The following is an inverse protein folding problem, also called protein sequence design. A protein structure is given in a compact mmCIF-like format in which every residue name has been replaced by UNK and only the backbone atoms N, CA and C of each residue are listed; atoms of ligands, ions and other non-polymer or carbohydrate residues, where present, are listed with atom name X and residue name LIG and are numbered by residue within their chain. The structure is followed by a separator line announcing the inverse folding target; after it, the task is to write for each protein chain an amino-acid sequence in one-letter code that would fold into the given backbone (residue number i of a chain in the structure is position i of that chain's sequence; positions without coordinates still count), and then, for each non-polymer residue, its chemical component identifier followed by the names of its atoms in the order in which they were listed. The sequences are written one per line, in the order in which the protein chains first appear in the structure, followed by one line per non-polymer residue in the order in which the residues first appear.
data_IF_741411403015
#
_entry.id   IF_741411403015
#
_cell.length_a   1.000
_cell.length_b   1.000
_cell.length_c   1.000
_cell.angle_alpha   90.00
_cell.angle_beta   90.00
_cell.angle_gamma   90.00
#
_symmetry.space_group_name_H-M   'P 1'
#
loop_
_entity.id
_entity.type
_entity.pdbx_description
1 polymer ?
#
# COMPACT_ATOMS: atom_id res chain seq x y z
N UNK A 1 -5.13 30.62 -5.72
CA UNK A 1 -5.22 29.11 -5.16
C UNK A 1 -4.36 29.62 -3.58
N UNK A 2 -3.56 30.80 -3.46
CA UNK A 2 -2.99 31.56 -2.60
C UNK A 2 -2.09 31.16 -1.44
N UNK A 3 -1.46 29.70 -2.26
CA UNK A 3 -0.35 28.79 -1.92
C UNK A 3 1.00 28.76 -2.60
N UNK A 4 1.97 28.67 -2.12
CA UNK A 4 3.03 28.87 -2.60
C UNK A 4 4.04 27.05 -2.51
N UNK A 5 3.80 26.25 -2.98
CA UNK A 5 4.14 24.66 -2.57
C UNK A 5 5.74 24.87 -3.08
N UNK A 6 6.35 23.80 -2.22
CA UNK A 6 7.54 23.54 -2.59
C UNK A 6 7.62 22.39 -3.93
N UNK A 7 8.51 23.14 -4.38
CA UNK A 7 9.11 22.45 -5.91
C UNK A 7 10.14 21.23 -6.07
N UNK A 8 10.87 21.10 -4.81
CA UNK A 8 10.99 20.28 -4.70
C UNK A 8 10.50 18.85 -4.19
N UNK A 9 10.98 17.56 -4.54
CA UNK A 9 10.24 16.41 -4.26
C UNK A 9 10.30 16.12 -2.95
N UNK A 10 9.05 16.25 -2.11
CA UNK A 10 9.01 15.24 -1.32
C UNK A 10 9.70 13.42 -0.94
N UNK A 11 9.29 13.15 0.41
CA UNK A 11 9.67 11.94 0.85
C UNK A 11 8.77 11.04 -0.11
N UNK A 12 8.94 9.70 -0.83
CA UNK A 12 8.27 8.54 -0.64
C UNK A 12 7.91 7.97 0.07
N UNK A 13 7.10 7.01 0.61
CA UNK A 13 6.79 6.04 1.39
C UNK A 13 8.42 5.64 2.19
N UNK A 14 8.86 5.05 1.33
CA UNK A 14 10.37 4.16 2.00
C UNK A 14 11.12 5.62 2.41
N UNK A 15 11.45 6.46 1.70
CA UNK A 15 11.82 7.78 2.64
C UNK A 15 11.22 8.66 3.41
N UNK A 16 10.13 8.70 3.71
CA UNK A 16 9.66 8.82 4.71
C UNK A 16 9.75 8.21 6.10
N UNK A 17 9.81 6.28 5.90
CA UNK A 17 10.27 5.80 6.97
C UNK A 17 11.95 5.84 7.55
N UNK A 18 12.16 6.19 6.43
CA UNK A 18 13.91 6.26 6.65
C UNK A 18 14.01 7.54 7.74
N UNK A 19 13.58 8.88 7.21
CA UNK A 19 13.48 9.87 8.12
C UNK A 19 12.85 9.98 9.21
N UNK A 20 12.11 8.95 9.34
CA UNK A 20 11.19 8.59 10.90
C UNK A 20 12.85 7.71 12.31
N UNK A 21 12.87 6.74 10.91
CA UNK A 21 13.94 6.23 12.18
C UNK A 21 15.12 7.25 12.22
N UNK A 22 15.98 7.93 11.59
CA UNK A 22 16.41 8.89 11.46
C UNK A 22 16.14 9.78 12.65
N UNK A 23 14.89 10.20 12.98
CA UNK A 23 14.13 11.24 13.61
C UNK A 23 13.74 12.82 12.93
N UNK A 24 14.36 12.90 11.64
CA UNK A 24 13.95 13.74 10.82
C UNK A 24 12.82 14.08 11.11
N UNK A 25 11.83 13.00 10.54
CA UNK A 25 10.58 13.39 10.46
C UNK A 25 9.46 12.75 12.12
N UNK A 26 9.27 14.04 12.74
CA UNK A 26 8.66 13.75 13.90
C UNK A 26 7.14 14.15 14.05
N UNK A 27 6.36 13.77 12.74
CA UNK A 27 4.88 13.89 13.11
C UNK A 27 4.41 13.18 11.95
N UNK A 28 3.13 12.47 11.68
CA UNK A 28 2.68 11.56 10.66
C UNK A 28 0.89 11.89 10.53
N UNK A 29 0.95 12.19 9.41
CA UNK A 29 -0.90 12.42 8.95
C UNK A 29 -1.31 11.16 7.49
N UNK A 30 -1.91 10.10 8.58
CA UNK A 30 -2.43 9.11 7.63
C UNK A 30 -4.10 9.60 7.06
N UNK A 31 -3.92 9.19 5.96
CA UNK A 31 -5.40 9.75 5.54
C UNK A 31 -5.74 8.47 4.96
N UNK A 32 -6.35 7.44 6.05
CA UNK A 32 -6.63 5.63 5.46
C UNK A 32 -5.06 5.09 5.62
N UNK A 33 -5.12 3.90 5.15
CA UNK A 33 -3.41 2.81 5.40
C UNK A 33 -3.63 2.25 6.67
N UNK A 34 -2.61 0.87 6.57
CA UNK A 34 -1.95 0.69 7.25
C UNK A 34 -0.21 0.52 7.49
N UNK A 35 0.25 1.92 7.17
CA UNK A 35 1.18 2.52 6.76
C UNK A 35 2.64 1.38 7.18
N UNK A 36 2.81 1.03 8.77
CA UNK A 36 3.52 0.16 9.01
C UNK A 36 4.02 -1.20 8.75
N UNK A 37 2.59 -1.86 8.53
CA UNK A 37 2.72 -3.22 8.24
C UNK A 37 2.86 -3.35 6.65
N UNK A 38 2.48 -2.18 6.12
CA UNK A 38 2.36 -2.32 4.43
C UNK A 38 3.90 -2.11 4.03
N UNK A 39 4.66 -1.47 4.97
CA UNK A 39 6.07 -1.26 4.67
C UNK A 39 7.05 -2.40 5.07
N UNK A 40 8.30 -2.66 3.96
CA UNK A 40 9.03 -3.36 4.41
C UNK A 40 9.60 -3.44 5.71
N UNK A 41 10.59 -4.69 6.14
CA UNK A 41 11.37 -4.56 7.71
C UNK A 41 10.20 -4.21 8.21
N UNK A 42 9.47 -4.63 9.18
CA UNK A 42 8.23 -4.12 10.44
C UNK A 42 9.31 -3.92 11.72
N UNK A 43 10.20 -4.74 11.56
CA UNK A 43 11.41 -4.69 13.01
C UNK A 43 11.93 -3.13 13.05
N UNK A 44 11.54 -2.30 12.04
CA UNK A 44 12.24 -0.88 11.72
C UNK A 44 10.95 -0.25 11.67
N UNK A 45 10.17 -0.28 11.28
CA UNK A 45 8.73 0.39 11.00
C UNK A 45 7.85 0.43 12.18
N UNK A 46 7.83 -0.70 13.10
CA UNK A 46 7.25 -0.23 14.26
C UNK A 46 8.17 0.41 15.25
N UNK A 47 9.06 0.44 15.62
CA UNK A 47 10.10 1.19 16.40
C UNK A 47 9.89 2.42 15.98
N UNK A 48 9.85 2.90 14.39
CA UNK A 48 10.45 4.27 14.14
C UNK A 48 8.35 5.18 13.99
N UNK A 49 7.45 4.44 13.65
CA UNK A 49 6.25 4.89 14.55
C UNK A 49 5.94 5.08 15.71
N UNK A 50 6.57 4.26 16.90
CA UNK A 50 6.26 4.47 18.14
C UNK A 50 7.44 6.05 18.91
N UNK A 51 8.63 5.90 18.10
CA UNK A 51 9.33 7.50 18.26
C UNK A 51 9.03 8.51 17.81
N UNK A 52 7.57 8.71 17.13
CA UNK A 52 7.42 9.97 16.53
C UNK A 52 6.64 10.79 17.45
N UNK A 53 6.77 12.13 17.74
CA UNK A 53 6.18 13.03 18.33
C UNK A 53 4.62 13.41 18.08
N UNK A 54 4.03 13.16 17.19
CA UNK A 54 2.85 13.42 16.78
C UNK A 54 2.12 12.34 15.83
N UNK A 55 1.40 11.14 16.01
CA UNK A 55 0.77 10.65 15.13
C UNK A 55 -0.57 10.68 14.64
N UNK A 56 -1.17 11.00 13.91
CA UNK A 56 -2.44 11.47 13.32
C UNK A 56 -3.13 10.27 12.49
N UNK A 57 -3.98 9.39 12.59
CA UNK A 57 -4.95 8.52 11.84
C UNK A 57 -6.23 8.86 11.46
N UNK A 58 -6.78 9.26 9.96
CA UNK A 58 -7.81 9.29 9.89
C UNK A 58 -8.10 7.58 8.76
N UNK A 59 -9.17 6.94 9.68
CA UNK A 59 -9.87 5.64 9.53
C UNK A 59 -11.02 5.41 9.88
N UNK A 60 -11.73 4.86 8.95
CA UNK A 60 -12.87 3.96 8.71
C UNK A 60 -12.97 2.76 9.93
N UNK A 61 -11.95 1.91 10.47
CA UNK A 61 -11.83 0.66 11.26
C UNK A 61 -10.51 0.94 11.61
N UNK A 62 -10.40 0.38 13.09
CA UNK A 62 -9.32 0.04 13.46
C UNK A 62 -7.76 -0.55 12.78
N UNK A 63 -6.36 -0.43 12.39
CA UNK A 63 -5.49 -1.57 12.48
C UNK A 63 -4.16 -1.23 13.24
N UNK A 64 -3.70 -2.29 12.43
CA UNK A 64 -2.34 -2.72 13.50
C UNK A 64 -1.12 -1.24 13.61
N UNK A 65 -1.62 -0.43 12.71
CA UNK A 65 -0.96 1.22 13.01
C UNK A 65 -1.07 1.72 13.81
N UNK A 66 -2.38 1.96 13.88
CA UNK A 66 -3.40 2.39 15.15
C UNK A 66 -2.66 1.77 16.67
N UNK A 67 -2.21 0.68 16.92
CA UNK A 67 -1.74 0.29 18.40
C UNK A 67 -0.21 0.89 18.43
N UNK A 68 0.33 0.93 17.14
CA UNK A 68 2.00 1.82 17.40
C UNK A 68 1.95 2.96 17.49
N UNK A 69 1.35 3.60 19.14
CA UNK A 69 1.39 4.98 19.27
C UNK A 69 2.29 5.99 20.09
N UNK A 70 2.82 6.74 19.19
CA UNK A 70 3.54 7.70 18.97
C UNK A 70 3.48 9.06 20.40
N UNK A 71 4.38 9.53 20.80
CA UNK A 71 4.30 10.24 21.69
C UNK A 71 2.42 11.14 21.72
N UNK A 72 2.24 11.82 21.25
CA UNK A 72 0.96 12.28 20.70
C UNK A 72 0.28 11.39 19.79
N UNK A 73 -0.87 10.61 19.88
CA UNK A 73 -1.54 9.86 18.96
C UNK A 73 -2.91 10.25 18.90
N UNK A 74 -3.39 10.64 17.72
CA UNK A 74 -5.02 10.94 17.28
C UNK A 74 -5.66 9.87 16.38
N UNK A 75 -6.63 9.24 16.95
CA UNK A 75 -7.51 8.61 15.70
C UNK A 75 -8.99 9.65 15.72
N UNK A 76 -8.98 10.01 13.85
CA UNK A 76 -10.04 10.24 13.23
C UNK A 76 -10.58 9.40 13.10
N UNK A 77 -11.96 9.11 13.52
CA UNK A 77 -13.21 8.62 12.40
C UNK A 77 -13.47 9.14 11.50
N UNK A 78 -13.46 8.32 10.12
CA UNK A 78 -14.29 9.23 8.90
C UNK A 78 -15.42 8.69 8.59
N UNK A 79 -16.10 9.07 7.55
CA UNK A 79 -17.23 8.34 6.71
C UNK A 79 -16.10 7.66 5.87
N UNK A 80 -17.09 5.89 5.89
CA UNK A 80 -16.41 5.09 5.32
C UNK A 80 -16.90 5.48 3.46
N UNK A 81 -16.65 4.72 2.63
CA UNK A 81 -17.13 4.68 1.43
C UNK A 81 -18.54 4.29 0.83
N UNK A 82 -19.08 3.50 1.47
CA UNK A 82 -20.32 2.96 1.84
C UNK A 82 -21.53 3.68 2.20
N UNK A 83 -21.29 4.36 3.17
CA UNK A 83 -21.50 5.67 3.84
C UNK A 83 -22.27 6.66 3.11
N UNK A 84 -23.41 7.22 3.45
CA UNK A 84 -24.02 8.97 3.02
C UNK A 84 -22.98 9.97 3.33
N UNK A 85 -22.37 10.71 2.43
CA UNK A 85 -21.90 11.98 3.14
C UNK A 85 -23.08 13.54 2.67
N UNK A 86 -23.17 14.14 3.36
CA UNK A 86 -24.41 15.37 3.98
C UNK A 86 -23.89 16.29 4.15
N UNK A 87 -23.21 17.71 2.65
CA UNK A 87 -22.83 18.77 3.65
C UNK A 87 -23.45 19.89 3.23
N UNK A 88 -23.50 20.92 3.37
CA UNK A 88 -24.61 22.20 3.35
C UNK A 88 -25.30 22.07 1.85
N UNK A 89 -24.69 21.80 0.98
CA UNK A 89 -25.44 21.99 -0.27
C UNK A 89 -26.31 20.58 -1.05
N UNK A 90 -25.64 19.59 0.22
CA UNK A 90 -26.44 18.24 0.26
C UNK A 90 -26.18 17.05 -0.46
N UNK A 91 -26.00 15.93 -0.67
CA UNK A 91 -25.86 15.00 -1.17
C UNK A 91 -24.41 15.19 -1.65
N UNK A 92 -23.17 14.67 -1.37
CA UNK A 92 -21.88 14.32 -2.39
C UNK A 92 -21.65 13.32 -2.88
N UNK A 93 -20.52 13.19 -3.82
CA UNK A 93 -19.99 11.84 -4.15
C UNK A 93 -18.28 12.49 -3.79
N UNK A 94 -17.12 11.96 -3.54
CA UNK A 94 -15.89 11.91 -4.22
C UNK A 94 -15.66 11.24 -5.67
N UNK A 95 -14.75 11.40 -5.99
CA UNK A 95 -14.16 10.79 -7.39
C UNK A 95 -13.07 10.08 -7.25
N UNK A 96 -12.84 9.03 -8.28
CA UNK A 96 -11.93 7.88 -8.18
C UNK A 96 -11.54 7.62 -9.68
N UNK A 97 -10.49 7.37 -9.78
CA UNK A 97 -10.33 6.90 -11.23
C UNK A 97 -9.70 5.57 -10.64
N UNK A 98 -9.91 4.36 -12.05
CA UNK A 98 -9.72 3.23 -11.84
C UNK A 98 -8.66 2.69 -12.74
N UNK A 99 -8.17 1.40 -12.87
CA UNK A 99 -6.83 0.90 -14.02
C UNK A 99 -6.98 0.92 -15.22
N UNK A 100 -8.39 1.52 -15.37
CA UNK A 100 -8.87 1.69 -16.62
C UNK A 100 -8.55 3.12 -17.41
N UNK A 101 -8.25 4.28 -16.65
CA UNK A 101 -8.21 5.65 -16.76
C UNK A 101 -9.71 6.01 -16.59
N UNK A 102 -10.32 5.22 -16.29
CA UNK A 102 -12.15 6.03 -15.95
C UNK A 102 -11.95 6.83 -14.21
N UNK A 103 -12.33 7.86 -14.50
CA UNK A 103 -12.61 8.90 -13.53
C UNK A 103 -14.13 8.86 -13.25
N UNK A 104 -14.37 8.42 -11.85
CA UNK A 104 -16.25 8.43 -11.76
C UNK A 104 -16.75 9.00 -10.41
N UNK A 105 -17.67 8.73 -10.47
CA UNK A 105 -18.20 9.63 -9.18
C UNK A 105 -18.71 8.52 -7.76
N UNK A 106 -18.21 8.18 -6.63
CA UNK A 106 -17.99 7.02 -5.88
C UNK A 106 -19.18 8.08 -4.27
N UNK A 107 -20.15 7.48 -4.54
CA UNK A 107 -20.70 7.88 -3.29
C UNK A 107 -21.70 6.65 -2.63
N UNK A 108 -21.63 6.78 -1.38
CA UNK A 108 -22.33 5.98 -0.19
C UNK A 108 -23.69 6.27 -0.50
N UNK A 109 -24.32 4.93 0.25
CA UNK A 109 -25.97 5.12 0.31
C UNK A 109 -26.49 4.19 1.60
N UNK A 110 -25.93 4.30 2.37
CA UNK A 110 -25.53 3.45 4.09
C UNK A 110 -25.94 5.19 4.69
N UNK A 111 -26.38 4.88 6.17
CA UNK A 111 -26.42 5.93 7.05
C UNK A 111 -25.32 6.10 7.48
N UNK A 112 -24.64 6.86 8.01
CA UNK A 112 -23.67 7.10 8.63
C UNK A 112 -23.40 6.20 9.91
N UNK A 113 -22.37 5.42 10.56
CA UNK A 113 -22.91 4.58 11.60
C UNK A 113 -22.79 5.49 13.20
N UNK A 114 -22.13 6.84 13.16
CA UNK A 114 -22.32 7.65 14.23
C UNK A 114 -22.58 9.15 13.41
N UNK A 115 -23.56 9.88 13.62
CA UNK A 115 -23.96 11.53 14.11
C UNK A 115 -22.24 12.35 13.68
N UNK A 116 -21.25 11.88 14.30
CA UNK A 116 -20.31 12.71 15.18
C UNK A 116 -18.72 12.10 13.61
N UNK A 117 -18.95 11.37 12.65
CA UNK A 117 -18.31 11.01 11.85
C UNK A 117 -18.20 12.03 10.63
N UNK A 118 -17.04 12.38 10.06
CA UNK A 118 -16.92 14.02 8.86
C UNK A 118 -16.28 13.12 7.99
N UNK A 119 -16.88 13.31 7.35
CA UNK A 119 -15.98 12.81 5.65
C UNK A 119 -14.40 13.39 5.92
N UNK A 120 -13.82 12.50 4.97
CA UNK A 120 -12.48 13.21 4.66
C UNK A 120 -12.05 14.48 3.98
N UNK A 121 -12.84 14.93 3.23
CA UNK A 121 -12.39 16.40 3.11
C UNK A 121 -13.04 17.45 3.70
N UNK A 122 -13.81 17.37 4.89
CA UNK A 122 -14.04 17.92 6.00
C UNK A 122 -12.78 17.98 7.57
N UNK A 123 -12.29 16.66 7.79
CA UNK A 123 -11.26 16.32 8.83
C UNK A 123 -10.14 17.23 7.92
N UNK A 124 -9.81 17.34 6.75
CA UNK A 124 -8.56 17.80 6.18
C UNK A 124 -8.64 19.23 6.18
N UNK A 125 -9.95 19.78 5.69
CA UNK A 125 -10.25 21.21 6.42
C UNK A 125 -10.34 21.85 7.32
N UNK A 126 -10.99 20.79 8.50
CA UNK A 126 -11.17 21.12 9.89
C UNK A 126 -9.28 21.48 10.76
N UNK A 127 -8.55 20.58 10.31
CA UNK A 127 -7.10 20.35 9.99
C UNK A 127 -6.74 22.11 9.89
N UNK A 128 -7.10 22.06 8.47
CA UNK A 128 -6.15 23.24 7.63
C UNK A 128 -6.83 25.25 8.68
N UNK A 129 -7.91 25.14 8.73
CA UNK A 129 -8.75 25.82 9.94
C UNK A 129 -7.89 26.04 11.01
N UNK A 130 -7.49 24.80 11.83
CA UNK A 130 -6.89 24.78 13.35
C UNK A 130 -6.13 25.29 13.30
N UNK A 131 -5.18 24.78 11.95
CA UNK A 131 -3.52 25.13 12.58
C UNK A 131 -3.00 26.19 10.87
N UNK A 132 -3.64 26.81 10.07
CA UNK A 132 -3.43 27.62 8.89
C UNK A 132 -4.33 28.62 9.03
N UNK A 133 -3.75 29.82 10.45
CA UNK A 133 -4.81 30.86 10.59
C UNK A 133 -4.67 31.76 9.35
N UNK A 134 -3.42 31.94 8.86
CA UNK A 134 -3.26 33.02 7.42
C UNK A 134 -3.50 32.53 5.95
N UNK A 135 -4.57 31.19 6.11
CA UNK A 135 -4.82 30.64 4.77
C UNK A 135 -5.86 31.88 3.93
N UNK A 136 -5.31 32.16 2.55
CA UNK A 136 -6.55 32.15 2.07
C UNK A 136 -7.51 31.62 1.28
N UNK A 137 -7.31 30.31 1.40
CA UNK A 137 -8.29 29.31 0.71
C UNK A 137 -9.66 29.45 2.27
N UNK A 138 -10.62 29.81 1.60
CA UNK A 138 -11.92 29.48 2.50
C UNK A 138 -12.22 27.35 2.41
N UNK A 139 -11.07 26.85 3.54
CA UNK A 139 -11.77 25.51 3.67
C UNK A 139 -13.32 25.26 4.02
N UNK A 140 -14.08 25.97 4.40
CA UNK A 140 -15.15 25.55 4.53
C UNK A 140 -15.88 25.59 3.61
N UNK A 141 -16.31 26.74 2.34
CA UNK A 141 -16.73 27.17 1.15
C UNK A 141 -16.42 25.64 0.88
N UNK A 142 -15.12 25.32 0.44
CA UNK A 142 -14.60 24.31 -0.72
C UNK A 142 -15.13 22.78 -0.08
N UNK A 143 -15.39 22.48 1.42
CA UNK A 143 -16.54 21.39 1.79
C UNK A 143 -17.88 21.36 1.80
N UNK A 144 -18.59 22.45 2.09
CA UNK A 144 -20.13 22.59 1.81
C UNK A 144 -20.46 21.95 0.59
N UNK A 145 -19.80 21.96 -0.99
CA UNK A 145 -19.89 21.88 -2.01
C UNK A 145 -18.67 20.97 -2.50
N UNK A 146 -19.17 19.81 -3.00
CA UNK A 146 -17.46 19.31 -3.72
C UNK A 146 -17.24 19.21 -5.20
N UNK A 147 -18.29 20.16 -5.84
CA UNK A 147 -18.27 20.40 -7.12
C UNK A 147 -17.30 21.89 -7.05
N UNK A 148 -17.04 22.50 -5.59
CA UNK A 148 -15.79 23.62 -5.66
C UNK A 148 -14.53 23.21 -6.23
N UNK A 149 -14.67 22.05 -5.40
CA UNK A 149 -13.36 21.21 -5.19
C UNK A 149 -12.88 20.47 -6.95
N UNK A 150 -14.00 19.77 -6.62
CA UNK A 150 -13.53 19.88 -8.93
C UNK A 150 -13.61 20.84 -9.21
N UNK A 151 -14.44 21.80 -9.59
CA UNK A 151 -13.33 23.40 -10.47
C UNK A 151 -11.94 23.61 -10.14
N UNK A 152 -11.68 23.74 -9.03
CA UNK A 152 -9.77 23.64 -8.73
C UNK A 152 -9.05 22.45 -9.22
N UNK A 153 -9.37 21.82 -9.03
CA UNK A 153 -8.81 20.02 -10.11
C UNK A 153 -8.98 20.30 -11.19
N UNK A 154 -9.78 21.17 -12.08
CA UNK A 154 -10.25 21.39 -13.35
C UNK A 154 -9.42 22.14 -13.77
N UNK A 155 -9.21 23.61 -13.19
CA UNK A 155 -8.42 24.74 -12.82
C UNK A 155 -6.63 24.19 -13.29
N UNK A 156 -6.40 23.25 -12.70
CA UNK A 156 -5.07 22.85 -12.33
C UNK A 156 -4.86 21.64 -12.81
N UNK A 157 -5.06 20.73 -13.60
CA UNK A 157 -5.03 19.41 -13.74
C UNK A 157 -5.56 18.90 -15.22
N UNK A 158 -4.40 19.16 -16.00
CA UNK A 158 -4.85 18.88 -17.79
C UNK A 158 -5.67 17.49 -17.65
N UNK A 159 -6.58 17.50 -18.42
CA UNK A 159 -7.89 16.13 -19.05
C UNK A 159 -8.92 16.67 -18.17
N UNK A 160 -9.09 16.97 -17.55
CA UNK A 160 -10.21 16.74 -16.00
C UNK A 160 -11.24 19.03 -16.46
N UNK A 161 -11.08 18.54 -18.09
CA UNK A 161 -12.07 19.57 -18.60
C UNK A 161 -13.85 19.30 -18.07
N UNK A 162 -14.63 20.24 -17.66
CA UNK A 162 -15.89 20.25 -17.78
C UNK A 162 -15.84 18.80 -16.44
N UNK A 163 -15.45 18.92 -15.15
CA UNK A 163 -15.16 18.17 -14.88
C UNK A 163 -16.97 17.68 -13.87
N UNK A 164 -17.31 18.19 -13.44
CA UNK A 164 -18.78 18.46 -12.52
C UNK A 164 -19.40 18.08 -13.82
N UNK A 165 -19.23 18.46 -14.75
CA UNK A 165 -20.38 17.67 -15.94
C UNK A 165 -20.57 16.49 -16.03
N UNK A 166 -18.72 15.98 -16.32
CA UNK A 166 -18.46 14.85 -16.66
C UNK A 166 -18.98 13.90 -15.70
N UNK A 167 -18.32 14.04 -14.63
CA UNK A 167 -18.40 12.90 -13.68
C UNK A 167 -20.58 12.74 -12.88
N UNK A 168 -21.54 13.27 -13.39
CA UNK A 168 -22.84 13.49 -13.47
C UNK A 168 -23.36 12.28 -14.34
N UNK A 169 -22.86 12.10 -15.71
CA UNK A 169 -22.66 11.04 -16.44
C UNK A 169 -22.56 9.47 -16.10
N UNK A 170 -23.79 8.53 -16.11
CA UNK A 170 -23.07 7.29 -15.80
C UNK A 170 -21.68 6.54 -16.21
N UNK A 171 -21.14 6.37 -15.63
CA UNK A 171 -19.59 6.38 -15.87
C UNK A 171 -18.63 6.91 -15.50
N UNK A 172 -19.13 8.52 -15.61
CA UNK A 172 -18.05 9.59 -15.45
C UNK A 172 -17.49 9.75 -17.09
N UNK A 173 -15.98 9.49 -16.95
CA UNK A 173 -14.91 10.13 -18.51
C UNK A 173 -13.56 9.54 -17.80
N UNK A 174 -13.40 8.98 -19.19
CA UNK A 174 -11.70 8.78 -19.18
C UNK A 174 -10.98 9.41 -19.30
N UNK A 175 -9.68 9.68 -18.61
CA UNK A 175 -8.61 10.44 -19.00
C UNK A 175 -8.18 10.21 -19.98
N UNK A 176 -7.19 11.39 -20.67
CA UNK A 176 -6.70 11.37 -22.07
C UNK A 176 -5.33 10.03 -21.98
N UNK A 177 -5.44 9.49 -22.47
CA UNK A 177 -3.98 8.54 -22.71
C UNK A 177 -3.48 8.56 -24.06
N UNK A 178 -2.61 9.74 -24.48
CA UNK A 178 -2.12 9.88 -26.09
C UNK A 178 -1.21 9.30 -26.55
N UNK A 179 -0.92 7.91 -25.96
CA UNK A 179 -0.22 6.68 -26.45
C UNK A 179 -1.11 5.74 -27.72
N UNK A 180 -2.45 5.66 -27.10
CA UNK A 180 -3.32 4.42 -27.94
C UNK A 180 -3.89 5.26 -29.00
N UNK A 181 -3.78 6.79 -29.47
CA UNK A 181 -3.78 7.39 -30.73
C UNK A 181 -2.35 7.93 -30.93
N UNK A 182 -1.98 7.45 -30.42
CA UNK A 182 -0.09 7.81 -31.32
C UNK A 182 0.60 9.10 -30.87
N UNK A 183 -0.11 9.61 -29.95
CA UNK A 183 0.43 11.03 -29.49
C UNK A 183 1.70 10.47 -28.09
N UNK A 184 2.63 11.52 -28.36
CA UNK A 184 3.95 11.02 -27.54
C UNK A 184 4.16 12.76 -26.88
N UNK A 185 4.14 12.50 -25.94
CA UNK A 185 4.15 14.44 -25.04
C UNK A 185 5.49 13.95 -25.34
N UNK A 186 6.05 14.01 -25.92
CA UNK A 186 8.12 14.46 -25.12
C UNK A 186 8.27 15.49 -26.31
N UNK A 187 10.00 15.74 -26.03
CA UNK A 187 10.51 16.75 -26.91
C UNK A 187 10.27 16.86 -27.92
N UNK A 188 10.50 15.47 -28.63
CA UNK A 188 10.29 14.90 -29.80
C UNK A 188 9.08 14.87 -30.75
N UNK A 189 8.44 14.63 -30.04
CA UNK A 189 6.69 14.27 -30.51
C UNK A 189 6.42 12.92 -30.98
N UNK A 190 7.55 12.11 -30.37
CA UNK A 190 7.86 10.50 -30.63
C UNK A 190 8.22 9.92 -29.95
N UNK A 191 7.94 8.06 -29.42
CA UNK A 191 8.16 7.26 -28.47
C UNK A 191 9.72 7.25 -28.57
N UNK A 192 10.00 7.44 -27.22
CA UNK A 192 11.60 7.74 -27.01
C UNK A 192 12.13 5.90 -26.40
N UNK A 193 13.25 5.97 -26.90
CA UNK A 193 14.26 4.30 -26.93
C UNK A 193 15.18 4.76 -25.43
N UNK A 194 15.22 3.71 -24.78
CA UNK A 194 15.91 3.98 -23.59
C UNK A 194 16.51 2.64 -23.50
N UNK A 195 18.20 2.90 -23.68
CA UNK A 195 18.89 1.59 -23.47
C UNK A 195 18.87 1.07 -22.36
N UNK A 196 18.69 0.04 -21.64
CA UNK A 196 18.83 -0.78 -20.59
C UNK A 196 20.21 -1.55 -20.75
N UNK A 197 20.78 -1.34 -19.13
CA UNK A 197 22.27 -2.01 -19.41
C UNK A 197 22.16 -3.52 -19.54
N UNK A 198 21.43 -4.10 -18.89
CA UNK A 198 21.37 -5.47 -19.56
C UNK A 198 20.05 -6.37 -18.95
N UNK A 199 19.83 -7.24 -19.30
CA UNK A 199 18.69 -8.59 -18.83
C UNK A 199 18.69 -8.94 -17.46
N UNK A 200 19.51 -8.63 -16.86
CA UNK A 200 19.92 -8.86 -15.35
C UNK A 200 19.26 -8.17 -13.96
N UNK A 201 17.71 -8.08 -13.60
CA UNK A 201 17.10 -7.14 -12.84
C UNK A 201 17.48 -7.27 -11.46
N UNK A 202 17.87 -8.71 -11.47
CA UNK A 202 17.99 -9.19 -9.85
C UNK A 202 19.90 -9.01 -9.64
N UNK A 203 19.64 -9.01 -8.28
CA UNK A 203 21.01 -8.50 -7.32
C UNK A 203 21.07 -10.55 -7.51
N UNK A 204 22.66 -10.59 -8.32
CA UNK A 204 23.10 -11.88 -8.10
C UNK A 204 23.57 -12.34 -6.88
N UNK A 205 23.05 -13.53 -5.98
CA UNK A 205 23.25 -13.95 -5.11
C UNK A 205 24.09 -15.27 -5.05
N UNK A 206 25.20 -15.66 -4.51
CA UNK A 206 25.79 -16.86 -4.80
C UNK A 206 25.51 -18.24 -3.73
N UNK A 207 25.48 -19.67 -4.21
CA UNK A 207 24.74 -20.44 -3.41
C UNK A 207 23.53 -21.46 -4.53
N UNK A 208 23.44 -22.17 -4.57
CA UNK A 208 22.16 -23.19 -5.65
C UNK A 208 21.40 -23.54 -5.08
N UNK A 209 21.49 -23.20 -3.20
CA UNK A 209 19.82 -22.98 -2.02
C UNK A 209 19.40 -21.88 -2.60
N UNK A 210 19.58 -20.99 -3.13
CA UNK A 210 19.20 -19.40 -3.14
C UNK A 210 17.81 -19.41 -4.14
N UNK A 211 16.39 -18.94 -3.68
CA UNK A 211 15.25 -19.01 -3.75
C UNK A 211 14.66 -17.53 -4.25
N UNK A 212 13.69 -16.84 -5.06
CA UNK A 212 13.50 -16.21 -5.17
C UNK A 212 11.77 -16.00 -4.70
N UNK A 213 11.92 -14.95 -3.46
CA UNK A 213 10.77 -15.13 -2.50
C UNK A 213 9.42 -13.94 -3.85
N UNK A 214 8.62 -14.61 -3.69
CA UNK A 214 7.01 -13.30 -4.22
C UNK A 214 6.45 -12.90 -3.14
N UNK A 215 6.21 -12.31 -2.74
CA UNK A 215 5.08 -11.57 -1.54
C UNK A 215 3.24 -12.07 -2.61
N UNK A 216 2.51 -12.65 -1.83
CA UNK A 216 1.00 -12.59 -2.25
C UNK A 216 -0.34 -12.29 -2.06
N UNK A 217 -0.70 -11.60 -2.31
CA UNK A 217 -1.96 -11.53 -1.64
C UNK A 217 -3.36 -13.15 -1.86
N UNK A 218 -3.50 -13.40 -0.63
CA UNK A 218 -5.16 -14.37 -1.05
C UNK A 218 -6.20 -14.03 -1.69
N UNK A 219 -7.38 -14.63 -1.80
CA UNK A 219 -8.31 -14.40 -2.42
C UNK A 219 -8.84 -13.25 -1.24
N UNK A 220 -9.17 -13.87 0.10
CA UNK A 220 -10.05 -13.12 1.18
C UNK A 220 -9.28 -12.07 1.52
N UNK A 221 -8.56 -11.48 0.91
CA UNK A 221 -7.93 -10.08 1.53
C UNK A 221 -7.71 -9.13 0.43
N UNK A 222 -7.74 -7.85 1.10
CA UNK A 222 -7.35 -6.52 0.20
C UNK A 222 -6.44 -5.81 0.77
N UNK A 223 -5.06 -5.67 -0.03
CA UNK A 223 -4.27 -5.16 0.63
C UNK A 223 -3.27 -5.40 1.68
N UNK A 224 -3.56 -4.72 3.23
CA UNK A 224 -3.22 -5.53 4.24
C UNK A 224 -3.80 -6.13 5.43
N UNK A 225 -5.52 -5.80 4.55
CA UNK A 225 -6.72 -6.07 5.13
C UNK A 225 -7.54 -7.43 4.94
N UNK A 226 -7.31 -8.48 5.92
CA UNK A 226 -7.08 -9.79 6.13
C UNK A 226 -8.68 -10.13 6.62
N UNK A 227 -9.53 -10.71 5.60
CA UNK A 227 -10.65 -11.12 5.95
C UNK A 227 -11.25 -12.06 6.58
N UNK A 228 -10.29 -13.28 5.90
CA UNK A 228 -10.16 -14.47 6.32
C UNK A 228 -8.98 -15.34 6.11
N UNK A 229 -8.94 -16.22 7.38
CA UNK A 229 -7.64 -17.10 6.81
C UNK A 229 -7.51 -18.31 5.57
N UNK A 230 -8.55 -18.09 4.78
CA UNK A 230 -8.52 -18.57 3.96
C UNK A 230 -8.00 -18.26 2.63
N UNK A 231 -7.33 -19.46 1.40
CA UNK A 231 -7.20 -18.82 -0.07
C UNK A 231 -7.51 -20.02 -0.67
N UNK A 232 -9.12 -20.17 -1.12
CA UNK A 232 -9.69 -21.00 -1.85
C UNK A 232 -9.04 -21.46 -3.00
N UNK A 233 -8.38 -20.19 -3.71
CA UNK A 233 -7.70 -20.36 -5.47
C UNK A 233 -6.25 -21.24 -4.98
N UNK A 234 -5.82 -21.42 -3.45
CA UNK A 234 -4.69 -22.13 -3.42
C UNK A 234 -4.84 -23.29 -2.40
N UNK A 235 -6.32 -23.76 -2.12
CA UNK A 235 -6.55 -24.84 -0.99
C UNK A 235 -6.02 -24.50 0.17
N UNK A 236 -5.88 -23.38 0.34
CA UNK A 236 -4.93 -23.06 1.90
C UNK A 236 -6.44 -22.22 2.53
N UNK A 237 -6.56 -22.97 3.90
CA UNK A 237 -7.54 -23.15 5.03
C UNK A 237 -7.15 -22.74 5.86
N UNK A 238 -7.71 -21.89 6.91
CA UNK A 238 -7.89 -21.35 7.98
C UNK A 238 -6.11 -21.16 8.96
N UNK A 239 -4.95 -20.51 7.93
CA UNK A 239 -4.16 -20.15 7.91
C UNK A 239 -3.30 -19.69 7.13
N UNK A 240 -2.20 -18.74 7.50
CA UNK A 240 -1.22 -17.76 5.88
C UNK A 240 0.49 -17.82 6.56
N UNK A 241 0.78 -18.89 7.63
CA UNK A 241 2.17 -18.99 7.68
C UNK A 241 2.50 -20.28 6.72
N UNK A 242 2.59 -19.74 5.88
CA UNK A 242 2.85 -20.97 4.56
C UNK A 242 3.82 -20.12 3.41
N UNK A 243 4.50 -21.09 2.86
CA UNK A 243 5.27 -21.12 2.07
C UNK A 243 5.05 -22.01 0.63
N UNK A 244 4.78 -21.34 -0.30
CA UNK A 244 4.36 -22.62 -1.87
C UNK A 244 5.89 -22.63 -2.59
N UNK A 245 6.11 -23.95 -2.62
CA UNK A 245 7.21 -24.01 -3.12
C UNK A 245 7.29 -25.29 -3.78
N UNK A 246 7.92 -25.24 -5.53
CA UNK A 246 8.15 -26.43 -6.23
C UNK A 246 8.39 -27.55 -5.52
N UNK A 247 7.90 -28.66 -5.62
CA UNK A 247 8.07 -30.22 -5.48
C UNK A 247 10.06 -30.12 -5.95
N UNK A 248 10.18 -29.94 -6.76
CA UNK A 248 11.91 -30.34 -7.14
C UNK A 248 12.72 -29.68 -6.83
N UNK A 249 12.42 -28.08 -6.22
CA UNK A 249 13.31 -27.46 -5.19
C UNK A 249 12.88 -28.04 -4.00
N UNK A 250 11.86 -28.38 -3.49
CA UNK A 250 11.66 -29.04 -2.04
C UNK A 250 13.02 -30.43 -1.87
N UNK A 251 12.65 -31.63 -3.05
CA UNK A 251 13.23 -32.46 -3.22
C UNK A 251 15.04 -32.10 -3.13
N UNK A 252 15.31 -31.25 -3.69
CA UNK A 252 16.81 -30.79 -3.77
C UNK A 252 17.35 -30.17 -2.60
N UNK A 253 16.50 -29.54 -1.98
CA UNK A 253 16.80 -28.91 -0.53
C UNK A 253 16.50 -29.90 0.63
N UNK A 254 15.88 -30.86 0.05
CA UNK A 254 15.55 -32.40 1.26
C UNK A 254 14.31 -31.41 2.27
N UNK A 255 13.31 -30.85 1.82
CA UNK A 255 12.36 -30.76 2.46
C UNK A 255 10.71 -31.14 1.36
N UNK A 256 10.05 -30.95 2.81
CA UNK A 256 8.90 -32.28 2.32
C UNK A 256 7.24 -31.27 2.89
N UNK A 257 6.47 -31.70 1.85
CA UNK A 257 5.06 -31.09 2.30
C UNK A 257 4.96 -30.89 3.82
N UNK A 258 4.76 -29.88 4.32
CA UNK A 258 3.81 -29.89 5.82
C UNK A 258 5.59 -29.29 6.86
N UNK A 259 6.80 -29.74 5.85
CA UNK A 259 8.07 -29.32 6.69
C UNK A 259 7.81 -27.83 7.17
N UNK A 260 8.31 -27.42 8.47
CA UNK A 260 8.53 -26.23 9.27
C UNK A 260 9.99 -25.78 8.49
N UNK A 261 9.91 -24.49 8.29
CA UNK A 261 11.06 -24.04 7.68
C UNK A 261 10.83 -22.28 8.04
N UNK A 262 12.65 -22.03 8.27
CA UNK A 262 12.82 -20.52 8.69
C UNK A 262 13.06 -19.84 7.48
N UNK A 263 12.50 -18.85 6.97
CA UNK A 263 13.22 -17.83 5.38
C UNK A 263 13.94 -16.79 5.78
N UNK A 264 15.08 -16.78 5.29
CA UNK A 264 15.94 -15.75 5.69
C UNK A 264 16.40 -15.06 4.69
N UNK A 265 16.51 -13.65 4.24
CA UNK A 265 16.42 -12.79 3.19
C UNK A 265 18.35 -13.09 3.02
N UNK A 266 18.85 -13.30 1.81
CA UNK A 266 19.49 -14.16 1.13
C UNK A 266 21.07 -12.74 0.78
N UNK A 267 20.59 -11.79 0.87
CA UNK A 267 21.16 -10.23 0.53
C UNK A 267 22.00 -9.80 1.31
N UNK A 268 23.56 -9.60 1.33
CA UNK A 268 24.63 -9.64 2.11
C UNK A 268 24.49 -8.13 2.64
N UNK A 269 24.77 -8.87 4.31
CA UNK A 269 24.22 -8.08 5.78
C UNK A 269 22.90 -8.30 6.14
N UNK A 270 22.31 -8.33 5.36
CA UNK A 270 20.27 -9.04 6.45
C UNK A 270 20.64 -9.55 7.24
N UNK A 271 20.07 -9.81 8.07
CA UNK A 271 19.67 -10.81 9.51
C UNK A 271 17.89 -10.72 8.92
N UNK A 272 17.61 -10.29 8.22
CA UNK A 272 16.08 -10.78 8.46
C UNK A 272 15.56 -11.52 8.34
N UNK A 273 14.71 -12.05 9.01
CA UNK A 273 14.44 -13.61 9.16
C UNK A 273 12.60 -13.66 9.20
N UNK A 274 12.16 -15.01 8.78
CA UNK A 274 11.05 -14.88 8.56
C UNK A 274 10.56 -16.38 9.36
N UNK A 275 10.01 -16.67 10.91
CA UNK A 275 10.51 -17.81 11.71
C UNK A 275 8.89 -18.63 11.11
N UNK A 276 9.23 -20.22 11.65
CA UNK A 276 8.44 -21.38 11.87
C UNK A 276 7.05 -21.19 10.65
N UNK A 277 7.59 -21.05 9.46
CA UNK A 277 6.54 -21.01 7.89
C UNK A 277 6.70 -22.56 7.70
N UNK A 278 5.68 -22.81 6.93
CA UNK A 278 4.93 -24.54 6.49
C UNK A 278 4.87 -24.46 5.46
N UNK A 279 5.96 -25.21 4.56
CA UNK A 279 6.46 -25.66 3.04
C UNK A 279 4.76 -26.17 2.81
N UNK A 280 4.34 -25.78 1.79
CA UNK A 280 2.90 -26.42 1.10
C UNK A 280 3.70 -26.18 -0.81
N UNK A 281 3.66 -28.10 -1.17
CA UNK A 281 3.82 -27.95 -2.37
C UNK A 281 3.07 -27.39 -3.21
N UNK A 282 3.57 -26.28 -4.54
CA UNK A 282 2.86 -25.61 -5.25
C UNK A 282 3.36 -25.91 -6.63
N UNK A 283 2.28 -25.86 -7.55
CA UNK A 283 3.07 -25.54 -9.15
C UNK A 283 3.53 -23.83 -9.19
N UNK A 284 4.23 -23.58 -8.56
CA UNK A 284 4.88 -22.39 -8.90
C UNK A 284 6.33 -22.60 -9.69
N UNK A 285 7.10 -21.78 -10.18
CA UNK A 285 8.33 -21.92 -10.96
C UNK A 285 9.42 -22.52 -10.24
N UNK A 286 10.29 -23.21 -10.70
CA UNK A 286 11.72 -23.39 -9.86
C UNK A 286 12.42 -22.27 -9.82
N UNK A 287 13.25 -22.62 -8.57
CA UNK A 287 13.80 -21.23 -7.89
C UNK A 287 13.38 -20.30 -7.42
N UNK A 288 11.67 -20.66 -7.30
CA UNK A 288 10.87 -19.83 -7.39
C UNK A 288 9.81 -19.83 -5.83
N UNK A 289 9.51 -19.23 -4.82
CA UNK A 289 8.88 -19.32 -3.24
C UNK A 289 7.95 -18.36 -3.69
N UNK A 290 6.79 -18.66 -2.87
CA UNK A 290 5.45 -17.56 -2.49
C UNK A 290 4.72 -17.62 -1.18
N UNK A 291 5.08 -16.10 -0.59
CA UNK A 291 4.47 -16.21 0.75
C UNK A 291 3.55 -15.02 0.50
N UNK A 292 2.60 -15.07 1.70
CA UNK A 292 1.77 -14.40 1.92
C UNK A 292 2.19 -13.04 2.25
N UNK A 293 1.62 -11.75 1.47
CA UNK A 293 1.63 -10.18 2.51
C UNK A 293 0.54 -10.36 3.43
N UNK A 294 0.62 -9.30 3.99
CA UNK A 294 1.96 -8.60 4.57
C UNK A 294 3.06 -9.49 5.85
N UNK A 295 2.84 -10.62 5.55
CA UNK A 295 3.55 -11.24 6.78
C UNK A 295 5.27 -11.46 6.41
N UNK A 296 5.42 -11.99 5.02
CA UNK A 296 6.06 -11.73 4.51
C UNK A 296 7.16 -10.42 4.13
N UNK A 297 6.88 -9.49 4.09
CA UNK A 297 6.97 -8.10 4.45
C UNK A 297 8.60 -8.04 5.11
N UNK A 298 8.22 -8.82 6.42
CA UNK A 298 9.86 -8.62 7.18
C UNK A 298 10.71 -9.35 6.33
N UNK A 299 10.77 -9.84 5.54
CA UNK A 299 12.11 -10.32 4.67
C UNK A 299 12.70 -10.08 3.92
N UNK A 300 11.91 -8.46 3.14
CA UNK A 300 12.39 -7.03 2.08
C UNK A 300 13.10 -6.14 3.05
N UNK A 301 14.37 -6.02 2.57
CA UNK A 301 15.02 -4.80 3.07
C UNK A 301 14.73 -3.59 2.48
N UNK A 302 14.79 -2.61 3.80
CA UNK A 302 14.19 -1.05 3.49
C UNK A 302 15.32 -0.79 1.99
N UNK A 303 15.96 -1.01 1.85
CA UNK A 303 17.05 -0.45 0.88
C UNK A 303 16.88 -1.31 -0.52
N UNK A 304 16.38 -2.71 -0.60
CA UNK A 304 16.15 -3.58 -1.50
C UNK A 304 15.13 -3.03 -2.12
N UNK A 305 14.90 -1.70 -3.31
CA UNK A 305 14.27 -1.15 -3.71
C UNK A 305 14.73 -0.54 -5.40
N UNK A 306 13.63 -0.37 -5.74
CA UNK A 306 14.06 -0.07 -7.63
C UNK A 306 14.79 1.61 -6.97
N UNK A 307 16.00 2.19 -7.75
CA UNK A 307 16.57 3.30 -7.34
C UNK A 307 15.85 3.96 -8.12
N UNK A 308 15.09 4.45 -8.91
CA UNK A 308 14.10 5.18 -9.89
C UNK A 308 13.05 5.88 -9.05
N UNK A 309 12.31 4.82 -8.63
CA UNK A 309 10.91 5.33 -8.14
C UNK A 309 10.99 4.93 -6.29
N UNK A 310 11.67 4.41 -6.31
CA UNK A 310 12.24 4.13 -4.85
C UNK A 310 11.07 2.65 -4.01
N UNK A 311 10.41 1.97 -5.01
CA UNK A 311 9.34 0.34 -4.55
C UNK A 311 10.15 -0.27 -4.45
N UNK A 312 9.84 -0.99 -3.06
CA UNK A 312 10.50 -2.40 -2.61
C UNK A 312 10.19 -3.17 -3.41
N UNK A 313 11.68 -4.51 -3.58
CA UNK A 313 11.48 -5.44 -4.40
C UNK A 313 10.22 -6.83 -3.73
N UNK A 314 8.79 -6.17 -3.48
CA UNK A 314 8.15 -7.30 -2.66
C UNK A 314 8.00 -8.58 -3.73
N UNK A 315 8.49 -8.74 -4.95
CA UNK A 315 8.14 -9.66 -6.02
C UNK A 315 9.56 -10.34 -6.42
N UNK A 316 10.97 -9.89 -6.21
CA UNK A 316 12.42 -10.89 -6.36
C UNK A 316 13.24 -10.55 -5.23
N UNK A 317 12.88 -10.73 -3.57
CA UNK A 317 13.29 -10.93 -3.07
C UNK A 317 14.54 -12.07 -2.66
N UNK A 318 15.91 -12.34 -2.88
CA UNK A 318 16.52 -13.03 -2.63
C UNK A 318 16.53 -13.93 -1.00
N UNK A 319 16.27 -15.30 -0.64
CA UNK A 319 15.92 -15.71 0.26
C UNK A 319 16.86 -17.38 0.41
N UNK A 320 16.78 -17.79 1.58
CA UNK A 320 17.44 -18.92 1.83
C UNK A 320 16.84 -19.56 2.91
N UNK A 321 15.92 -21.16 2.89
CA UNK A 321 15.57 -21.83 3.90
C UNK A 321 16.28 -22.58 4.90
N UNK A 322 15.78 -22.65 5.99
CA UNK A 322 16.60 -23.64 7.16
C UNK A 322 16.01 -24.58 7.74
N UNK A 323 15.24 -25.51 7.58
CA UNK A 323 14.22 -26.53 8.10
C UNK A 323 14.38 -26.53 10.22
N UNK A 324 13.38 -26.21 10.23
CA UNK A 324 13.40 -25.87 12.00
C UNK A 324 12.72 -27.35 12.04
N UNK A 325 11.62 -28.16 11.33
CA UNK A 325 10.89 -29.26 11.95
C UNK A 325 10.47 -29.82 10.78
N UNK A 326 9.98 -31.28 11.42
CA UNK A 326 9.71 -31.97 10.43
C UNK A 326 8.15 -32.05 10.53
N UNK A 327 7.88 -31.89 11.87
CA UNK A 327 6.20 -31.38 12.64
C UNK A 327 5.23 -30.69 11.43
N UNK A 328 4.36 -31.40 11.38
CA UNK A 328 3.04 -31.06 10.38
C UNK A 328 2.05 -29.89 11.68
N UNK A 329 2.16 -28.75 11.46
CA UNK A 329 1.45 -27.76 12.82
C UNK A 329 -0.27 -28.31 12.25
N UNK A 330 -1.04 -28.26 13.38
CA UNK A 330 -2.57 -28.65 13.07
C UNK A 330 -2.74 -27.04 12.98
N UNK A 331 -4.05 -26.95 12.64
CA UNK A 331 -4.26 -25.65 12.42
C UNK A 331 -5.19 -25.07 13.61
N UNK A 332 -4.52 -23.50 13.61
CA UNK A 332 -5.25 -23.76 15.44
C UNK A 332 -6.64 -23.61 15.23
N UNK A 333 -7.14 -24.42 15.98
CA UNK A 333 -8.74 -24.56 15.81
C UNK A 333 -9.70 -23.55 15.62
N UNK A 334 -10.66 -24.16 14.58
CA UNK A 334 -11.76 -23.48 14.78
C UNK A 334 -12.35 -23.96 15.78
N UNK A 335 -12.95 -22.67 15.98
CA UNK A 335 -14.47 -22.65 16.84
C UNK A 335 -15.08 -23.24 16.01
#
# INVERSE_FOLDING_TARGET
MGITPPRHHGHDAVKALEAMIAGDAKALICLGGNFAVAMPDHERAFPAMRGLELSVHVGTKLNRSHLLTAKETFILPCLGRTELDLQASGRQSITVEDSMSMVHASSGKLKPASPMLRSEPAIVAGLAKATLPASKVDWQYLVEDYDRIRDLIEQTIPGFENYNQRIRHPGGFRMPLPPTERIWPTATGKAMFSVFKGVHENVVVEGEDVMRLVTLRSHDQYNTTIYAMDDRYRGVFGRRDVLFMNEQDMAAQGLEHGDRVDIHTALPGSALTLEDITVVAYGIAPGTVGAYYPEANVLVPLNYLDEESGTPSYKSVPVRLTLRSKEIRPLAGGR
#
